data_IF_387392207917
#
_entry.id   IF_387392207917
#
_cell.length_a   1.000
_cell.length_b   1.000
_cell.length_c   1.000
_cell.angle_alpha   90.00
_cell.angle_beta   90.00
_cell.angle_gamma   90.00
#
_symmetry.space_group_name_H-M   'P 1'
#
loop_
_entity.id
_entity.type
_entity.pdbx_description
1 polymer ?
#
# COMPACT_ATOMS: atom_id res chain seq x y z
N UNK A 1 17.24 11.62 9.34
CA UNK A 1 15.89 12.19 9.66
C UNK A 1 15.30 13.24 8.86
N UNK A 2 16.15 14.18 8.28
CA UNK A 2 15.81 15.26 7.21
C UNK A 2 15.04 14.39 5.66
N UNK A 3 15.78 13.22 5.17
CA UNK A 3 15.17 12.66 3.92
C UNK A 3 14.16 12.17 3.89
N UNK A 4 13.94 11.62 4.96
CA UNK A 4 12.34 10.75 5.41
C UNK A 4 11.44 11.64 5.77
N UNK A 5 11.12 12.77 6.50
CA UNK A 5 10.23 13.79 5.84
C UNK A 5 10.16 14.32 4.85
N UNK A 6 11.24 14.54 3.75
CA UNK A 6 11.12 15.25 2.77
C UNK A 6 9.92 14.21 1.99
N UNK A 7 10.40 12.72 2.18
CA UNK A 7 9.58 12.13 1.46
C UNK A 7 8.50 11.62 1.58
N UNK A 8 8.16 11.78 2.98
CA UNK A 8 6.66 12.07 3.63
C UNK A 8 5.78 12.86 3.32
N UNK A 9 6.17 14.18 3.18
CA UNK A 9 6.04 15.54 3.03
C UNK A 9 5.64 16.03 1.22
N UNK A 10 6.33 14.82 0.41
CA UNK A 10 6.29 15.47 -1.22
C UNK A 10 4.66 14.99 -2.17
N UNK A 11 4.02 14.73 -0.75
CA UNK A 11 2.35 14.78 -1.58
C UNK A 11 1.43 15.98 -1.78
N UNK A 12 1.94 16.00 -3.34
CA UNK A 12 1.52 17.60 -3.61
C UNK A 12 1.88 18.47 -4.05
N UNK A 13 2.05 18.65 -5.09
CA UNK A 13 1.71 19.05 -6.40
C UNK A 13 1.70 18.85 -7.73
N UNK A 14 1.50 18.14 -8.54
CA UNK A 14 1.57 18.41 -10.34
C UNK A 14 2.67 17.72 -10.98
N UNK A 15 3.77 16.98 -10.35
CA UNK A 15 4.63 16.27 -10.95
C UNK A 15 3.96 14.86 -10.71
N UNK A 16 4.46 13.86 -12.01
CA UNK A 16 4.21 12.57 -11.89
C UNK A 16 5.23 12.13 -11.00
N UNK A 17 4.58 11.24 -10.07
CA UNK A 17 5.03 10.63 -9.10
C UNK A 17 6.74 10.30 -9.63
N UNK A 18 7.54 10.46 -8.84
CA UNK A 18 9.19 10.09 -9.42
C UNK A 18 8.97 8.61 -9.60
N UNK A 19 8.48 7.55 -10.64
CA UNK A 19 8.63 6.03 -10.68
C UNK A 19 9.90 5.67 -10.28
N UNK A 20 10.90 6.38 -10.04
CA UNK A 20 12.03 5.86 -10.63
C UNK A 20 12.59 4.78 -9.34
N UNK A 21 12.08 5.29 -7.98
CA UNK A 21 12.16 4.04 -7.20
C UNK A 21 11.15 3.39 -7.14
N UNK A 22 11.83 2.16 -7.92
CA UNK A 22 10.88 0.44 -8.30
C UNK A 22 10.78 -0.07 -6.70
N UNK A 23 11.57 0.66 -5.53
CA UNK A 23 10.63 -0.10 -4.51
C UNK A 23 9.76 0.54 -3.72
N UNK A 24 8.92 1.65 -4.02
CA UNK A 24 7.68 1.65 -3.54
C UNK A 24 6.16 1.64 -4.37
N UNK A 25 5.02 1.21 -3.46
CA UNK A 25 3.86 1.19 -4.08
C UNK A 25 3.24 2.21 -4.92
N UNK A 26 2.45 3.31 -5.46
CA UNK A 26 1.70 4.24 -5.71
C UNK A 26 1.00 4.31 -4.61
N UNK A 27 0.33 5.40 -4.19
CA UNK A 27 -0.53 5.73 -3.10
C UNK A 27 -2.18 5.59 -3.79
N UNK A 28 -2.68 5.04 -3.31
CA UNK A 28 -4.19 4.53 -3.87
C UNK A 28 -4.94 5.28 -5.18
N UNK A 29 -4.63 6.56 -5.20
CA UNK A 29 -5.70 7.84 -6.00
C UNK A 29 -4.73 7.53 -7.22
N UNK A 30 -3.73 7.34 -7.19
CA UNK A 30 -2.42 7.34 -8.39
C UNK A 30 -2.88 5.87 -9.28
N UNK A 31 -2.93 4.47 -8.52
CA UNK A 31 -3.20 3.57 -8.84
C UNK A 31 -4.52 3.66 -9.90
N UNK A 32 -5.62 4.09 -8.80
CA UNK A 32 -6.91 4.44 -9.55
C UNK A 32 -7.24 5.12 -11.46
N UNK A 33 -6.15 5.96 -10.82
CA UNK A 33 -6.10 7.41 -12.15
C UNK A 33 -5.23 6.36 -13.57
N UNK A 34 -4.53 5.19 -12.56
CA UNK A 34 -3.83 4.50 -14.12
C UNK A 34 -4.68 2.97 -14.42
N UNK A 35 -5.66 3.35 -13.83
CA UNK A 35 -6.61 1.73 -14.36
C UNK A 35 -6.76 0.59 -13.53
N UNK A 36 -6.12 1.04 -12.33
CA UNK A 36 -5.58 -0.12 -11.06
C UNK A 36 -7.34 -0.09 -10.68
N UNK A 37 -7.95 -1.40 -10.56
CA UNK A 37 -9.21 -1.42 -9.56
C UNK A 37 -8.94 -2.18 -8.35
N UNK A 38 -9.57 -1.96 -7.36
CA UNK A 38 -9.26 -2.14 -5.83
C UNK A 38 -10.72 -3.08 -5.55
N UNK A 39 -10.57 -4.34 -5.06
CA UNK A 39 -11.97 -5.59 -5.08
C UNK A 39 -10.98 -5.88 -3.44
N UNK A 40 -12.56 -6.51 -2.57
CA UNK A 40 -11.99 -7.08 -1.09
C UNK A 40 -12.10 -8.42 -1.61
N UNK A 41 -10.92 -9.43 -0.89
CA UNK A 41 -10.60 -10.28 -0.74
C UNK A 41 -11.77 -11.22 0.55
N UNK A 42 -12.60 -12.26 0.50
CA UNK A 42 -12.74 -12.87 1.27
C UNK A 42 -11.83 -14.44 1.32
N UNK A 43 -10.79 -14.16 2.91
CA UNK A 43 -9.60 -14.76 3.64
C UNK A 43 -9.62 -14.50 4.60
N UNK A 44 -9.38 -15.49 5.43
CA UNK A 44 -8.90 -15.35 7.18
C UNK A 44 -7.58 -14.51 6.86
N UNK A 45 -6.37 -14.93 5.98
CA UNK A 45 -5.48 -14.43 6.08
C UNK A 45 -4.96 -12.79 5.66
N UNK A 46 -4.75 -12.08 6.70
CA UNK A 46 -4.81 -10.57 6.68
C UNK A 46 -3.66 -9.70 5.57
N UNK A 47 -2.80 -10.63 5.09
CA UNK A 47 -1.61 -10.21 4.61
C UNK A 47 -1.92 -10.92 2.84
N UNK A 48 -3.23 -11.58 2.58
CA UNK A 48 -3.34 -12.57 1.37
C UNK A 48 -3.93 -11.54 -0.19
N UNK A 49 -2.67 -10.59 -0.07
CA UNK A 49 -2.85 -9.39 -1.22
C UNK A 49 -2.61 -10.54 -2.48
N UNK A 50 -3.25 -9.87 -4.02
CA UNK A 50 -3.10 -10.56 -5.04
C UNK A 50 -3.47 -9.55 -6.30
N UNK A 51 -2.58 -9.06 -7.21
CA UNK A 51 -3.07 -8.66 -8.32
C UNK A 51 -2.98 -9.22 -9.44
N UNK A 52 -4.27 -9.23 -9.96
CA UNK A 52 -4.82 -9.61 -11.22
C UNK A 52 -4.05 -8.85 -12.81
N UNK A 53 -2.89 -8.75 -13.34
CA UNK A 53 -2.56 -8.30 -14.12
C UNK A 53 -3.11 -8.01 -15.51
N UNK A 54 -3.89 -9.02 -15.54
CA UNK A 54 -4.65 -8.64 -17.30
C UNK A 54 -5.72 -7.75 -16.70
N UNK A 55 -6.50 -7.84 -15.81
CA UNK A 55 -7.89 -6.64 -15.57
C UNK A 55 -7.31 -5.83 -14.92
N UNK A 56 -5.87 -5.52 -14.57
CA UNK A 56 -6.00 -4.59 -13.64
C UNK A 56 -6.33 -4.78 -12.16
N UNK A 57 -6.56 -5.65 -11.51
CA UNK A 57 -7.39 -5.70 -10.34
C UNK A 57 -6.42 -6.16 -8.96
N UNK A 58 -6.28 -5.46 -8.40
CA UNK A 58 -5.69 -5.59 -6.88
C UNK A 58 -7.23 -6.06 -5.78
N UNK A 59 -6.72 -7.01 -5.40
CA UNK A 59 -7.59 -7.81 -4.15
C UNK A 59 -6.62 -7.71 -2.81
N UNK A 60 -7.29 -7.44 -2.18
CA UNK A 60 -7.01 -7.91 -0.53
C UNK A 60 -8.26 -7.91 0.02
N UNK A 61 -7.45 -8.77 1.53
CA UNK A 61 -8.62 -8.66 2.68
C UNK A 61 -8.87 -7.43 3.35
N UNK A 62 -10.30 -7.45 3.60
CA UNK A 62 -10.99 -5.84 4.06
C UNK A 62 -10.29 -5.77 5.37
N UNK A 63 -10.08 -4.50 6.08
CA UNK A 63 -9.63 -4.17 7.19
C UNK A 63 -10.52 -3.56 7.84
N UNK A 64 -11.03 -4.31 8.88
CA UNK A 64 -12.09 -4.45 9.97
C UNK A 64 -11.32 -3.49 11.11
N UNK A 65 -12.52 -2.33 11.41
CA UNK A 65 -12.17 -0.99 12.20
C UNK A 65 -12.37 -1.56 13.78
N UNK A 66 -12.40 -2.94 14.25
CA UNK A 66 -12.37 -3.94 15.42
C UNK A 66 -10.96 -3.72 15.84
N UNK A 67 -11.00 -3.85 16.89
CA UNK A 67 -9.90 -3.72 17.45
C UNK A 67 -8.92 -4.94 17.52
N UNK A 68 -9.39 -6.12 17.41
CA UNK A 68 -9.08 -7.43 17.21
C UNK A 68 -7.90 -7.33 15.99
N UNK A 69 -8.20 -7.34 14.73
CA UNK A 69 -7.31 -6.90 13.38
C UNK A 69 -6.09 -6.19 13.75
N UNK A 70 -6.36 -4.82 14.44
CA UNK A 70 -5.52 -4.14 15.09
C UNK A 70 -4.38 -4.63 15.95
N UNK A 71 -4.66 -5.50 17.19
CA UNK A 71 -3.68 -6.12 17.90
C UNK A 71 -3.30 -7.55 16.85
N UNK A 72 -3.98 -8.13 15.79
CA UNK A 72 -3.20 -9.19 15.41
C UNK A 72 -2.38 -8.72 14.70
N UNK A 73 -2.74 -7.36 13.48
CA UNK A 73 -1.56 -7.06 13.25
C UNK A 73 0.15 -6.45 13.47
N UNK A 74 -0.75 -5.94 14.99
CA UNK A 74 0.91 -5.25 16.01
C UNK A 74 1.43 -6.80 16.43
N UNK A 75 0.87 -7.96 16.70
CA UNK A 75 1.02 -9.32 17.37
C UNK A 75 2.22 -9.29 16.66
N UNK A 76 1.90 -9.88 15.07
CA UNK A 76 2.58 -10.31 14.34
C UNK A 76 3.87 -9.47 13.63
N UNK A 77 3.30 -7.88 13.41
CA UNK A 77 4.99 -7.41 13.72
C UNK A 77 5.68 -7.60 14.73
N UNK A 78 5.21 -7.62 15.91
CA UNK A 78 6.25 -7.71 17.01
C UNK A 78 6.92 -8.73 17.11
N UNK A 79 6.05 -9.92 16.75
CA UNK A 79 6.55 -11.91 16.53
C UNK A 79 7.51 -11.20 15.60
N UNK A 80 7.77 -10.76 14.21
CA UNK A 80 8.75 -10.66 13.12
C UNK A 80 10.11 -10.20 14.04
N UNK A 81 9.68 -9.12 14.33
CA UNK A 81 10.77 -8.54 14.90
C UNK A 81 11.40 -8.76 16.27
N UNK A 82 10.92 -9.29 17.12
CA UNK A 82 10.81 -9.65 18.92
C UNK A 82 12.04 -11.59 18.36
N UNK A 83 11.56 -12.38 17.03
CA UNK A 83 12.19 -13.04 16.60
C UNK A 83 13.37 -13.08 15.88
N UNK A 84 13.68 -11.56 15.67
CA UNK A 84 15.24 -11.44 14.92
C UNK A 84 14.79 -12.10 13.24
N UNK A 85 14.28 -12.18 13.01
CA UNK A 85 13.58 -12.24 11.10
C UNK A 85 14.67 -11.37 10.46
N UNK A 86 15.02 -11.86 9.17
CA UNK A 86 15.45 -10.77 8.42
C UNK A 86 14.57 -9.75 7.89
N UNK A 87 15.02 -8.53 7.56
CA UNK A 87 13.36 -7.82 6.47
C UNK A 87 12.96 -8.23 5.85
N UNK A 88 13.44 -9.15 4.82
CA UNK A 88 12.90 -9.84 3.67
C UNK A 88 12.05 -10.97 3.65
N UNK A 89 11.95 -11.62 5.07
CA UNK A 89 10.87 -12.72 5.20
C UNK A 89 10.14 -11.42 6.14
N UNK A 90 10.03 -10.72 6.66
CA UNK A 90 8.69 -9.78 7.69
C UNK A 90 7.55 -9.76 6.45
N UNK A 91 6.58 -10.71 6.40
CA UNK A 91 5.45 -10.54 5.96
C UNK A 91 4.54 -9.55 6.87
N UNK A 92 4.38 -9.09 7.78
CA UNK A 92 3.37 -8.13 8.14
C UNK A 92 3.97 -6.89 8.67
N UNK A 93 5.47 -6.52 9.02
CA UNK A 93 5.81 -5.47 8.24
C UNK A 93 5.94 -5.05 7.06
N UNK A 94 6.23 -6.09 5.78
CA UNK A 94 5.57 -5.86 4.56
C UNK A 94 4.05 -5.04 3.88
N UNK A 95 3.49 -5.90 4.72
CA UNK A 95 1.78 -5.43 4.65
C UNK A 95 2.02 -4.21 5.06
N UNK A 96 2.12 -3.70 6.60
CA UNK A 96 1.99 -2.64 6.81
C UNK A 96 2.99 -1.33 6.69
N UNK A 97 4.31 -1.28 5.44
CA UNK A 97 4.51 -0.48 4.62
C UNK A 97 3.70 -0.63 3.51
N UNK A 98 3.58 -1.67 2.76
CA UNK A 98 2.20 -1.73 1.81
C UNK A 98 1.11 -0.62 1.76
N UNK A 99 0.28 -0.88 2.90
CA UNK A 99 -0.62 0.08 3.42
C UNK A 99 -0.10 1.56 3.50
N UNK A 100 0.69 1.50 4.29
CA UNK A 100 1.13 3.07 4.74
C UNK A 100 1.39 3.80 3.16
N UNK A 101 2.01 2.78 1.64
CA UNK A 101 2.34 3.76 0.85
C UNK A 101 1.06 3.71 0.42
N UNK A 102 -0.11 2.79 0.24
CA UNK A 102 -1.15 3.14 -0.32
C UNK A 102 -2.53 4.17 0.47
N UNK A 103 -1.89 4.78 1.80
CA UNK A 103 -2.61 5.34 2.20
C UNK A 103 -1.74 6.73 2.24
N UNK A 104 -1.29 7.11 1.89
CA UNK A 104 -0.95 8.82 1.62
C UNK A 104 -1.52 9.68 2.11
N UNK A 105 -2.54 9.53 2.05
CA UNK A 105 -3.79 10.74 2.45
C UNK A 105 -5.36 10.88 2.64
N UNK A 106 -6.26 11.27 2.49
CA UNK A 106 -7.65 11.47 2.56
C UNK A 106 -8.05 10.88 1.33
N UNK A 107 -7.21 11.75 0.27
CA UNK A 107 -8.13 11.08 -1.24
C UNK A 107 -7.40 9.29 -1.27
N UNK A 108 -6.81 8.67 -0.79
CA UNK A 108 -6.16 7.61 -1.06
C UNK A 108 -7.17 6.92 -0.28
N UNK A 109 -7.29 7.34 0.90
CA UNK A 109 -7.85 6.21 1.89
C UNK A 109 -9.65 6.04 1.51
N UNK A 110 -10.46 7.29 0.81
CA UNK A 110 -11.11 7.39 -0.02
C UNK A 110 -11.55 6.42 -0.93
N UNK A 111 -10.91 6.08 -1.64
CA UNK A 111 -10.59 5.14 -2.79
C UNK A 111 -10.39 3.70 -1.93
N UNK A 112 -9.99 3.00 -0.96
CA UNK A 112 -10.08 1.93 -0.25
C UNK A 112 -11.39 1.97 0.50
N UNK A 113 -11.88 2.84 0.60
CA UNK A 113 -13.31 3.01 1.51
C UNK A 113 -14.31 2.86 0.93
N UNK A 114 -14.41 3.68 -0.60
CA UNK A 114 -15.13 3.50 -1.62
C UNK A 114 -15.17 1.43 -1.98
N UNK A 115 -14.50 0.89 -2.20
CA UNK A 115 -14.28 -0.19 -2.80
C UNK A 115 -13.98 -1.23 -1.79
N UNK A 116 -14.31 -0.84 -0.27
CA UNK A 116 -15.07 -1.69 0.83
C UNK A 116 -13.76 -2.51 1.68
N UNK A 117 -12.71 -1.93 0.74
CA UNK A 117 -11.20 -2.04 1.60
C UNK A 117 -11.45 -2.10 3.05
N UNK A 118 -11.46 -0.72 3.39
CA UNK A 118 -10.81 -0.24 4.59
C UNK A 118 -12.13 0.10 5.04
N UNK A 119 -12.93 -1.16 6.28
CA UNK A 119 -14.29 -0.73 7.03
C UNK A 119 -14.78 0.48 7.75
N UNK A 120 -13.95 1.73 7.45
CA UNK A 120 -14.20 2.72 8.45
C UNK A 120 -14.76 3.70 8.02
N UNK A 121 -14.62 4.75 8.86
CA UNK A 121 -15.73 5.85 8.22
C UNK A 121 -14.83 7.30 7.22
N UNK A 122 -15.20 7.83 6.26
CA UNK A 122 -14.31 8.42 5.35
C UNK A 122 -13.61 9.60 6.58
N UNK A 123 -14.03 9.97 7.25
CA UNK A 123 -13.57 11.17 8.57
C UNK A 123 -12.42 10.63 9.54
N UNK A 124 -12.64 9.43 9.37
CA UNK A 124 -11.61 8.30 10.60
C UNK A 124 -10.55 7.73 9.48
N UNK A 125 -10.26 8.82 8.41
CA UNK A 125 -8.85 7.97 7.80
C UNK A 125 -7.71 8.44 8.61
N UNK A 126 -7.55 9.40 8.97
CA UNK A 126 -6.22 9.24 9.47
C UNK A 126 -6.01 8.18 10.87
N UNK A 127 -6.58 7.76 11.49
CA UNK A 127 -6.85 6.42 12.21
C UNK A 127 -6.21 5.43 11.52
N UNK A 128 -6.66 5.29 10.37
CA UNK A 128 -5.68 3.86 9.53
C UNK A 128 -4.10 4.73 8.64
N UNK A 129 -4.11 5.63 8.32
CA UNK A 129 -3.00 6.23 7.73
C UNK A 129 -2.06 6.52 9.06
N UNK A 130 -2.02 7.28 10.23
CA UNK A 130 -1.61 6.91 11.63
C UNK A 130 -1.13 5.38 12.23
N UNK A 131 -1.87 4.77 12.00
CA UNK A 131 -1.98 3.05 12.40
C UNK A 131 -0.22 2.71 11.60
N UNK A 132 -0.78 2.30 10.39
CA UNK A 132 0.28 1.93 9.53
C UNK A 132 1.57 2.63 9.55
N UNK A 133 1.57 4.09 9.25
CA UNK A 133 2.80 4.95 9.33
C UNK A 133 3.46 4.83 10.39
N UNK A 134 2.85 4.03 11.64
CA UNK A 134 3.91 4.09 12.75
C UNK A 134 4.19 2.77 12.56
N UNK A 135 3.35 1.41 11.93
CA UNK A 135 4.64 0.25 11.51
C UNK A 135 5.63 0.24 10.44
N UNK A 136 5.49 1.11 9.19
CA UNK A 136 6.01 1.15 8.81
C UNK A 136 7.73 0.83 8.75
N UNK A 137 7.55 2.18 9.35
CA UNK A 137 9.13 2.14 9.88
C UNK A 137 10.16 1.31 10.87
N UNK A 138 9.13 0.24 11.34
CA UNK A 138 9.63 -1.01 11.79
C UNK A 138 10.21 -2.34 11.27
N UNK A 139 10.38 -2.05 10.18
CA UNK A 139 10.75 -2.51 8.63
C UNK A 139 12.71 -2.31 8.59
N UNK A 140 13.10 -2.32 9.81
CA UNK A 140 14.65 -1.88 9.35
C UNK A 140 15.36 -2.88 8.95
N UNK A 141 16.10 -1.98 7.78
CA UNK A 141 16.47 -2.86 6.42
C UNK A 141 15.95 -2.87 4.94
N UNK A 142 14.07 -2.18 4.72
CA UNK A 142 13.87 -1.08 3.97
C UNK A 142 13.47 -1.72 3.00
N UNK A 143 12.78 -3.23 2.48
CA UNK A 143 13.04 -3.78 1.39
C UNK A 143 11.47 -5.00 1.58
N UNK A 144 10.62 -4.89 0.97
CA UNK A 144 9.81 -5.61 0.37
C UNK A 144 9.63 -6.94 1.04
N UNK A 145 9.00 -8.00 1.70
CA UNK A 145 9.28 -9.59 1.89
C UNK A 145 9.09 -9.78 0.37
N UNK A 146 9.16 -11.35 -0.28
CA UNK A 146 9.40 -11.90 -1.68
C UNK A 146 7.98 -11.51 -2.14
N UNK A 147 6.63 -12.33 -1.14
CA UNK A 147 5.58 -11.94 -1.80
C UNK A 147 5.15 -10.25 -2.47
N UNK A 148 4.98 -9.38 -1.25
CA UNK A 148 5.19 -7.78 -1.61
C UNK A 148 6.02 -7.75 -2.46
N UNK A 149 7.21 -7.95 -3.29
CA UNK A 149 8.11 -7.44 -3.56
C UNK A 149 7.63 -7.51 -5.21
N UNK A 150 7.12 -8.95 -5.45
CA UNK A 150 6.93 -9.52 -6.76
C UNK A 150 5.25 -8.64 -6.89
N UNK A 151 4.33 -8.50 -5.60
CA UNK A 151 3.00 -8.04 -5.96
C UNK A 151 3.10 -6.70 -6.38
N UNK A 152 4.11 -5.30 -5.99
CA UNK A 152 4.36 -4.26 -6.37
C UNK A 152 5.10 -4.25 -7.18
N UNK A 153 6.41 -5.04 -8.17
CA UNK A 153 6.34 -5.02 -9.15
C UNK A 153 5.30 -5.15 -10.40
N UNK A 154 4.68 -6.02 -10.02
CA UNK A 154 3.69 -6.45 -11.18
C UNK A 154 2.72 -5.01 -11.26
N UNK A 155 2.32 -4.90 -10.16
CA UNK A 155 1.40 -3.18 -10.26
C UNK A 155 2.25 -2.04 -11.19
N UNK A 156 3.48 -2.05 -10.50
CA UNK A 156 4.44 -1.20 -11.73
C UNK A 156 4.24 -1.53 -12.81
N UNK A 157 4.63 -2.64 -12.93
CA UNK A 157 4.75 -2.85 -14.17
C UNK A 157 3.32 -2.49 -14.91
N UNK A 158 1.69 -2.57 -14.98
CA UNK A 158 1.31 -2.69 -14.89
C UNK A 158 0.78 -0.53 -15.25
N UNK A 159 1.07 -0.11 -14.31
CA UNK A 159 1.07 1.48 -13.83
C UNK A 159 1.84 2.05 -15.25
N UNK A 160 3.18 1.19 -15.74
CA UNK A 160 4.13 1.89 -16.50
C UNK A 160 3.53 1.84 -18.03
N UNK A 161 3.08 0.79 -17.88
CA UNK A 161 2.22 0.20 -19.26
C UNK A 161 1.49 1.58 -20.20
N UNK A 162 0.27 1.18 -18.43
CA UNK A 162 -0.95 2.14 -19.02
C UNK A 162 -0.46 3.65 -18.55
N UNK A 163 0.78 4.37 -18.60
CA UNK A 163 0.94 5.45 -18.56
C UNK A 163 1.29 5.85 -19.95
N UNK A 164 2.57 5.03 -20.79
CA UNK A 164 2.68 5.15 -22.26
C UNK A 164 1.45 5.17 -22.96
N UNK A 165 0.51 4.15 -22.28
CA UNK A 165 -0.73 4.72 -23.73
C UNK A 165 -1.55 5.54 -23.31
N UNK A 166 -1.70 6.46 -22.43
CA UNK A 166 -1.95 7.52 -22.24
C UNK A 166 -1.27 9.02 -22.48
N UNK A 167 0.08 8.78 -22.65
CA UNK A 167 0.47 9.58 -23.47
C UNK A 167 0.59 9.49 -24.63
N UNK A 168 0.42 8.39 -25.06
CA UNK A 168 0.31 8.17 -26.76
C UNK A 168 -1.27 8.71 -27.14
N UNK A 169 -2.08 8.69 -26.79
CA UNK A 169 -3.55 9.21 -26.65
C UNK A 169 -3.51 10.67 -25.92
N UNK A 170 -2.32 11.56 -25.73
CA UNK A 170 -2.81 12.64 -25.39
C UNK A 170 -3.20 13.02 -24.62
N UNK A 171 -3.80 12.35 -23.15
CA UNK A 171 -4.52 12.84 -22.23
C UNK A 171 -3.31 13.09 -20.78
N UNK A 172 -3.25 14.49 -20.68
CA UNK A 172 -2.59 15.14 -19.99
C UNK A 172 -3.57 15.16 -18.43
#
# INVERSE_FOLDING_TARGET
>A
MELLWRLLNASSSNSPVDWVLWKLMPPARELSRLGVRFKPKTTPHLADITFDDKNGVLEFPRFPRNGLAIYTVNNLVAMEIGDGWEPTERLFCSYAMFMSELIGGREDATVLIDAGILKIRAEDWLVAATYFGRLAPLNVGGGYQHHFRTLVRAVNAYCMQASKVMRVMGFR
#
